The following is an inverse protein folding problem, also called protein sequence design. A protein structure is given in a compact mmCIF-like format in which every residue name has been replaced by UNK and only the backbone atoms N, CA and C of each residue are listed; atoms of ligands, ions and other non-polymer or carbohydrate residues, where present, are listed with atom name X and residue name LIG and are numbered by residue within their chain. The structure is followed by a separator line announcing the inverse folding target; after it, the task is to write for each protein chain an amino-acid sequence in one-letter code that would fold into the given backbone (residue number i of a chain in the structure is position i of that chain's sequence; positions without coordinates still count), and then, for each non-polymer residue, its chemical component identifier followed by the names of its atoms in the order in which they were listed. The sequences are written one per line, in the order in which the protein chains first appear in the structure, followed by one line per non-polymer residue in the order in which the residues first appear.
data_IF_999140885757
#
_entry.id   IF_999140885757
#
_cell.length_a   1.000
_cell.length_b   1.000
_cell.length_c   1.000
_cell.angle_alpha   90.00
_cell.angle_beta   90.00
_cell.angle_gamma   90.00
#
_symmetry.space_group_name_H-M   'P 1'
#
loop_
_entity.id
_entity.type
_entity.pdbx_description
1 polymer ?
#
# COMPACT_ATOMS: atom_id res chain seq x y z
N UNK A 1 -5.11 5.10 -14.01
CA UNK A 1 -5.62 5.36 -12.07
C UNK A 1 -3.90 5.62 -11.89
N UNK A 2 -4.49 6.40 -11.09
CA UNK A 2 -2.95 7.28 -10.22
C UNK A 2 -3.23 7.01 -9.31
N UNK A 3 -2.67 5.91 -8.78
CA UNK A 3 -1.89 5.71 -7.34
C UNK A 3 -2.67 4.96 -6.83
N UNK A 4 -2.71 3.57 -6.97
CA UNK A 4 -3.32 2.60 -6.05
C UNK A 4 -2.34 2.65 -4.63
N UNK A 5 -1.37 3.28 -4.67
CA UNK A 5 -0.82 3.11 -2.88
C UNK A 5 -0.24 4.94 -3.25
N UNK A 6 -0.75 6.26 -2.39
CA UNK A 6 -0.68 7.27 -2.38
C UNK A 6 0.80 7.76 -1.40
N UNK A 7 1.23 7.08 -1.13
CA UNK A 7 2.14 7.44 -0.16
C UNK A 7 3.40 8.39 -0.83
N UNK A 8 3.91 7.80 -1.64
CA UNK A 8 5.05 8.76 -2.96
C UNK A 8 4.13 9.91 -3.06
N UNK A 9 3.18 9.98 -3.51
CA UNK A 9 2.07 11.37 -3.67
C UNK A 9 2.05 12.10 -2.56
N UNK A 10 2.01 11.72 -1.50
CA UNK A 10 1.95 12.65 0.32
C UNK A 10 2.65 12.53 0.26
N UNK A 11 4.08 11.73 0.09
CA UNK A 11 5.38 12.50 0.35
C UNK A 11 5.84 13.66 -0.50
N UNK A 12 5.70 13.64 -1.35
CA UNK A 12 5.72 14.66 -2.68
C UNK A 12 4.88 15.86 -1.84
N UNK A 13 3.84 15.73 -1.51
CA UNK A 13 3.43 17.46 -1.35
C UNK A 13 3.46 17.74 -0.33
N UNK A 14 4.09 17.04 0.95
CA UNK A 14 4.42 16.89 2.03
C UNK A 14 6.29 18.05 1.84
N UNK A 15 6.80 17.67 0.92
CA UNK A 15 7.95 18.51 0.29
C UNK A 15 8.05 19.26 0.13
N UNK A 16 6.43 19.65 -1.16
CA UNK A 16 5.93 20.65 -1.94
C UNK A 16 5.66 21.55 -0.82
N UNK A 17 4.92 21.15 0.14
CA UNK A 17 4.17 21.77 1.20
C UNK A 17 5.24 22.71 2.03
N UNK A 18 5.95 21.81 2.59
CA UNK A 18 7.39 22.10 3.50
C UNK A 18 8.29 23.34 2.57
N UNK A 19 8.40 23.26 1.92
CA UNK A 19 9.30 24.42 0.90
C UNK A 19 8.26 25.48 0.66
N UNK A 20 7.09 25.34 0.65
CA UNK A 20 6.27 26.53 0.39
C UNK A 20 6.22 27.16 1.53
N UNK A 21 6.21 26.70 2.47
CA UNK A 21 6.77 27.33 4.12
C UNK A 21 7.51 28.15 4.14
N UNK A 22 8.79 27.11 3.95
CA UNK A 22 10.03 28.13 3.69
C UNK A 22 10.31 28.70 2.80
N UNK A 23 9.55 29.07 1.78
CA UNK A 23 9.38 30.11 0.70
C UNK A 23 8.84 31.60 1.14
N UNK A 24 7.93 31.12 2.12
CA UNK A 24 6.89 32.38 2.74
C UNK A 24 7.31 32.73 4.11
N UNK A 25 8.30 32.07 4.53
CA UNK A 25 9.11 31.94 5.86
C UNK A 25 8.26 32.17 6.94
N UNK A 26 7.67 31.11 6.72
CA UNK A 26 6.66 30.23 8.38
C UNK A 26 7.02 29.04 8.55
N UNK A 27 8.47 28.88 9.03
CA UNK A 27 8.90 27.42 9.22
C UNK A 27 8.06 26.74 10.58
N UNK A 28 7.42 27.46 11.16
CA UNK A 28 6.66 26.55 11.98
C UNK A 28 5.49 26.14 11.74
N UNK A 29 5.03 26.11 10.46
CA UNK A 29 3.84 25.18 9.85
C UNK A 29 4.60 23.91 9.07
N UNK A 30 5.85 24.27 9.00
CA UNK A 30 6.36 22.75 8.76
C UNK A 30 6.53 21.82 9.01
N UNK A 31 5.88 20.29 8.08
CA UNK A 31 5.50 19.48 8.56
C UNK A 31 6.48 18.05 8.65
N UNK A 32 6.99 17.87 10.59
CA UNK A 32 7.92 17.07 9.95
C UNK A 32 7.73 15.13 10.23
N UNK A 33 7.60 14.34 9.07
CA UNK A 33 7.20 13.01 9.17
C UNK A 33 7.77 11.90 10.41
N UNK A 34 7.06 11.90 11.61
CA UNK A 34 7.83 10.98 12.38
C UNK A 34 7.86 9.41 12.02
N UNK A 35 6.56 9.19 11.22
CA UNK A 35 6.40 7.48 10.81
C UNK A 35 5.35 7.53 9.62
N UNK A 36 5.69 6.95 8.58
CA UNK A 36 4.57 6.63 7.52
C UNK A 36 4.06 4.85 7.36
N UNK A 37 2.67 5.24 7.93
CA UNK A 37 1.19 4.00 7.16
C UNK A 37 0.82 3.56 6.12
N UNK A 38 1.34 2.24 5.38
CA UNK A 38 0.40 2.62 4.33
C UNK A 38 -0.21 1.23 4.69
N UNK A 39 -1.80 1.21 4.26
CA UNK A 39 -2.98 0.14 4.55
C UNK A 39 -3.70 -0.29 3.66
N UNK A 40 -3.16 -1.52 2.92
CA UNK A 40 -3.56 -2.17 1.86
C UNK A 40 -5.68 -3.03 2.56
N UNK A 41 -6.01 -3.09 1.00
CA UNK A 41 -6.54 -3.53 0.70
C UNK A 41 -6.97 -5.04 0.40
N UNK A 42 -5.91 -5.67 1.00
CA UNK A 42 -5.76 -7.46 0.39
C UNK A 42 -4.89 -7.72 -0.32
N UNK A 43 -3.68 -8.51 -0.28
CA UNK A 43 -3.34 -9.03 -1.23
C UNK A 43 -4.19 -9.88 -1.81
N UNK A 44 -4.37 -10.14 -3.38
CA UNK A 44 -4.75 -11.39 -3.74
C UNK A 44 -3.67 -12.37 -4.19
N UNK A 45 -3.93 -13.63 -3.73
CA UNK A 45 -3.45 -14.74 -4.11
C UNK A 45 -2.52 -15.10 -5.41
N UNK A 46 -1.87 -15.25 -5.77
CA UNK A 46 -0.75 -15.36 -6.92
C UNK A 46 -1.38 -16.82 -7.59
N UNK A 47 -1.95 -16.80 -8.52
CA UNK A 47 -2.74 -18.05 -9.48
C UNK A 47 -1.26 -18.26 -10.12
N UNK A 48 -1.07 -19.03 -10.20
CA UNK A 48 0.36 -20.02 -11.26
C UNK A 48 0.02 -19.93 -12.57
N UNK A 49 0.41 -19.21 -13.32
CA UNK A 49 0.18 -19.21 -14.78
C UNK A 49 0.90 -20.34 -15.61
N UNK A 50 0.15 -21.26 -15.92
CA UNK A 50 1.00 -22.29 -17.12
C UNK A 50 1.26 -22.01 -18.20
N UNK A 51 2.73 -22.37 -17.80
CA UNK A 51 4.00 -22.28 -18.70
C UNK A 51 3.55 -22.50 -20.03
N UNK A 52 2.81 -23.31 -20.51
CA UNK A 52 2.53 -24.13 -21.64
C UNK A 52 1.70 -22.92 -22.43
N UNK A 53 0.59 -21.88 -21.44
CA UNK A 53 -0.19 -20.61 -22.33
C UNK A 53 0.94 -19.64 -22.95
N UNK A 54 2.31 -19.92 -23.02
CA UNK A 54 3.96 -19.39 -23.98
C UNK A 54 4.11 -20.01 -24.90
N UNK A 55 3.58 -21.02 -24.85
CA UNK A 55 3.90 -21.87 -26.56
C UNK A 55 3.81 -21.18 -27.62
N UNK A 56 4.55 -20.80 -28.37
CA UNK A 56 4.22 -19.93 -29.57
C UNK A 56 4.50 -20.81 -30.63
N UNK A 57 3.59 -22.12 -30.61
CA UNK A 57 3.98 -23.10 -31.65
C UNK A 57 2.95 -22.91 -32.58
N UNK A 58 1.83 -22.02 -32.90
CA UNK A 58 1.19 -21.82 -33.76
C UNK A 58 0.63 -20.30 -33.69
N UNK A 59 -0.16 -19.68 -34.72
CA UNK A 59 -1.23 -18.30 -34.78
C UNK A 59 -1.64 -18.43 -33.78
N UNK A 60 -2.62 -19.08 -33.43
CA UNK A 60 -3.88 -19.65 -32.20
C UNK A 60 -3.19 -19.38 -30.83
N UNK A 61 -1.86 -20.07 -30.87
CA UNK A 61 -0.96 -19.96 -29.67
C UNK A 61 -0.59 -18.30 -29.54
N UNK A 62 -0.23 -17.72 -30.74
CA UNK A 62 0.48 -16.61 -30.60
C UNK A 62 -0.41 -15.36 -30.03
N UNK A 63 -1.65 -15.34 -31.03
CA UNK A 63 -3.05 -14.83 -30.14
C UNK A 63 -3.35 -14.86 -28.73
N UNK A 64 -3.25 -16.04 -28.02
CA UNK A 64 -3.51 -16.24 -26.70
C UNK A 64 -2.64 -15.83 -26.02
N UNK A 65 -0.79 -16.41 -26.21
CA UNK A 65 0.07 -15.66 -25.53
C UNK A 65 0.43 -14.02 -25.43
N UNK A 66 0.04 -13.44 -26.71
CA UNK A 66 -0.67 -12.19 -26.60
C UNK A 66 -1.67 -11.63 -25.65
N UNK A 67 -2.75 -12.13 -25.81
CA UNK A 67 -3.45 -12.16 -24.97
C UNK A 67 -3.43 -12.21 -23.14
N UNK A 68 -2.92 -13.18 -22.71
CA UNK A 68 -2.18 -13.57 -21.65
C UNK A 68 -1.17 -12.44 -21.27
N UNK A 69 -0.25 -11.98 -22.15
CA UNK A 69 0.79 -11.15 -21.91
C UNK A 69 0.41 -10.02 -21.72
N UNK A 70 -0.58 -9.21 -22.54
CA UNK A 70 -1.60 -8.14 -21.85
C UNK A 70 -2.24 -8.12 -20.63
N UNK A 71 -2.57 -9.23 -20.23
CA UNK A 71 -3.14 -9.43 -19.25
C UNK A 71 -1.94 -9.14 -17.72
N UNK A 72 -1.16 -9.92 -18.17
CA UNK A 72 0.18 -9.89 -17.08
C UNK A 72 0.50 -8.27 -17.10
N UNK A 73 0.94 -7.63 -18.15
CA UNK A 73 1.12 -6.46 -17.75
C UNK A 73 0.72 -5.36 -17.31
N UNK A 74 -1.27 -5.41 -18.19
CA UNK A 74 -2.11 -4.78 -17.19
C UNK A 74 -1.89 -5.33 -15.72
N UNK A 75 -1.86 -5.92 -15.06
CA UNK A 75 -1.43 -6.43 -13.86
C UNK A 75 -0.42 -5.72 -12.92
N UNK A 76 0.54 -6.16 -13.90
CA UNK A 76 2.26 -5.68 -13.15
C UNK A 76 1.28 -3.67 -12.83
N UNK A 77 0.86 -3.42 -14.23
CA UNK A 77 0.28 -1.93 -14.28
C UNK A 77 -0.61 -1.31 -13.35
N UNK A 78 -0.96 -2.38 -12.48
CA UNK A 78 -1.99 -2.35 -11.40
C UNK A 78 -1.62 -2.50 -10.12
N UNK A 79 -0.52 -3.73 -10.32
CA UNK A 79 0.12 -3.65 -8.98
C UNK A 79 0.24 -2.80 -8.14
N UNK A 80 -0.79 -2.78 -6.60
CA UNK A 80 -0.48 -1.86 -5.76
C UNK A 80 0.72 -2.45 -4.86
N UNK A 81 1.12 -3.85 -5.12
CA UNK A 81 1.99 -4.42 -4.08
C UNK A 81 3.54 -4.47 -5.33
N UNK A 82 4.60 -4.31 -4.14
CA UNK A 82 5.80 -4.80 -5.54
C UNK A 82 6.86 -2.93 -5.47
N UNK A 83 6.78 -2.15 -6.74
CA UNK A 83 7.66 -1.95 -7.01
C UNK A 83 7.29 -0.22 -6.31
N UNK A 84 6.50 -0.38 -6.05
CA UNK A 84 5.86 1.48 -5.55
C UNK A 84 6.33 1.45 -3.98
N UNK A 85 6.02 0.12 -3.39
CA UNK A 85 6.13 0.21 -1.77
C UNK A 85 7.66 -0.11 -1.94
N UNK A 86 8.60 -0.51 -2.52
CA UNK A 86 10.41 -0.53 -2.30
C UNK A 86 10.32 0.68 -2.87
N UNK A 87 10.21 1.30 -3.59
CA UNK A 87 10.42 2.96 -3.91
C UNK A 87 9.71 3.84 -2.47
N UNK A 88 8.66 3.76 -1.87
CA UNK A 88 8.52 4.29 -0.95
C UNK A 88 9.05 4.41 0.34
N UNK A 89 9.59 2.74 0.49
CA UNK A 89 9.95 2.52 1.53
C UNK A 89 11.82 2.87 1.52
N UNK A 90 12.12 2.87 0.49
CA UNK A 90 13.76 3.67 0.25
C UNK A 90 13.67 5.16 0.49
N UNK A 91 12.60 5.74 0.23
CA UNK A 91 12.61 6.72 0.04
C UNK A 91 12.41 7.65 1.89
N UNK A 92 11.36 6.56 2.35
CA UNK A 92 10.68 6.92 3.69
C UNK A 92 12.16 6.56 4.63
N UNK A 93 13.01 5.38 4.46
CA UNK A 93 14.34 5.49 4.59
C UNK A 93 15.87 5.98 4.96
N UNK A 94 15.73 6.90 3.01
CA UNK A 94 16.92 7.94 3.18
C UNK A 94 16.22 9.15 4.12
N UNK A 95 15.09 9.71 4.51
CA UNK A 95 14.37 10.58 5.59
C UNK A 95 14.81 9.92 6.83
N UNK A 96 15.11 8.74 7.02
CA UNK A 96 15.26 8.72 8.64
C UNK A 96 13.83 7.86 9.33
N UNK A 97 12.54 8.07 8.31
CA UNK A 97 11.74 7.92 9.10
C UNK A 97 11.08 6.55 8.75
N UNK A 98 10.62 5.70 9.99
CA UNK A 98 10.07 4.35 9.77
C UNK A 98 8.83 4.02 8.52
N UNK A 99 9.15 3.36 7.78
CA UNK A 99 7.72 2.51 7.12
C UNK A 99 7.15 1.25 7.30
N UNK A 100 5.88 1.15 7.45
CA UNK A 100 5.44 0.47 7.84
C UNK A 100 4.05 -0.07 6.53
N UNK A 101 4.13 -1.20 5.95
CA UNK A 101 2.88 -1.65 5.23
C UNK A 101 1.96 -2.75 5.62
N UNK A 102 0.88 -2.55 6.11
CA UNK A 102 -0.11 -3.49 6.66
C UNK A 102 -1.18 -3.87 5.72
N UNK A 103 -0.85 -5.26 4.96
CA UNK A 103 -1.90 -5.57 3.63
C UNK A 103 -1.83 -7.24 4.21
N UNK A 104 -3.04 -7.60 3.98
CA UNK A 104 -3.24 -9.03 4.56
C UNK A 104 -3.44 -9.83 3.31
N UNK A 105 -2.88 -10.90 3.01
CA UNK A 105 -3.03 -12.04 1.76
C UNK A 105 -4.96 -12.48 1.98
N UNK A 106 -5.10 -12.58 0.63
CA UNK A 106 -6.27 -12.91 1.23
C UNK A 106 -6.74 -13.70 0.48
N UNK A 107 -7.27 -14.88 0.68
CA UNK A 107 -8.33 -16.49 0.38
C UNK A 107 -8.50 -16.29 -1.33
N UNK A 108 -8.79 -15.40 -1.77
CA UNK A 108 -9.47 -15.84 -3.07
C UNK A 108 -9.19 -14.01 -3.83
N UNK A 109 -9.55 -13.43 -5.26
CA UNK A 109 -9.43 -12.60 -5.88
C UNK A 109 -11.35 -12.17 -5.75
N UNK A 110 -11.74 -11.61 -4.51
CA UNK A 110 -12.57 -11.08 -4.17
C UNK A 110 -13.25 -9.15 -5.10
N UNK A 111 -13.98 -9.14 -5.76
CA UNK A 111 -13.98 -8.39 -6.82
C UNK A 111 -14.60 -7.01 -5.94
N UNK A 112 -14.28 -6.02 -5.96
CA UNK A 112 -14.73 -4.61 -5.55
C UNK A 112 -16.49 -4.37 -4.79
N UNK A 113 -17.28 -4.98 -5.72
CA UNK A 113 -18.69 -5.10 -5.83
C UNK A 113 -19.25 -5.92 -4.92
N UNK A 114 -18.30 -6.79 -4.12
CA UNK A 114 -18.81 -7.95 -3.37
C UNK A 114 -19.55 -7.83 -2.37
N UNK A 115 -20.54 -8.12 -2.84
CA UNK A 115 -21.93 -8.27 -1.58
C UNK A 115 -22.22 -9.24 -0.67
N UNK A 116 -21.52 -10.36 -0.68
CA UNK A 116 -21.45 -11.37 -0.41
C UNK A 116 -21.10 -11.83 0.84
N UNK A 117 -22.06 -12.18 2.14
CA UNK A 117 -21.49 -11.90 3.45
C UNK A 117 -20.55 -13.25 3.95
N UNK A 118 -20.24 -13.91 3.08
CA UNK A 118 -19.31 -15.17 3.54
C UNK A 118 -17.76 -14.77 2.82
N UNK A 119 -18.00 -14.44 1.76
CA UNK A 119 -16.98 -13.69 1.39
C UNK A 119 -16.03 -12.88 1.90
N UNK A 120 -16.93 -11.90 2.65
CA UNK A 120 -16.23 -10.33 3.34
C UNK A 120 -15.85 -10.72 4.57
N UNK A 121 -17.02 -12.00 5.77
CA UNK A 121 -16.41 -12.23 6.72
C UNK A 121 -15.24 -13.46 6.77
N UNK A 122 -14.67 -13.94 5.38
CA UNK A 122 -13.70 -14.72 4.93
C UNK A 122 -12.43 -13.31 4.92
N UNK A 123 -12.39 -12.38 4.44
CA UNK A 123 -11.26 -11.09 4.05
C UNK A 123 -11.02 -11.10 5.48
N UNK A 124 -12.62 -10.71 6.44
CA UNK A 124 -12.32 -10.23 7.89
C UNK A 124 -11.20 -11.37 8.63
N UNK A 125 -11.99 -12.43 8.17
CA UNK A 125 -10.95 -13.94 9.53
C UNK A 125 -9.25 -13.69 8.37
N UNK A 126 -9.28 -13.56 7.64
CA UNK A 126 -8.28 -13.37 7.02
C UNK A 126 -7.06 -12.48 7.37
N UNK A 127 -7.77 -11.12 7.90
CA UNK A 127 -7.10 -9.84 8.20
C UNK A 127 -6.99 -10.46 9.46
N UNK A 128 -7.60 -10.88 10.49
CA UNK A 128 -7.43 -11.10 11.43
C UNK A 128 -6.04 -11.91 12.44
N UNK A 129 -6.42 -13.09 10.89
CA UNK A 129 -5.45 -14.18 10.66
C UNK A 129 -3.71 -13.11 11.06
N UNK A 130 -3.85 -12.41 9.84
CA UNK A 130 -2.96 -11.43 9.75
C UNK A 130 -2.59 -10.51 11.00
N UNK A 131 -3.31 -10.04 11.70
CA UNK A 131 -2.69 -9.16 12.26
C UNK A 131 -2.15 -10.41 13.23
N UNK A 132 -2.93 -11.30 13.66
CA UNK A 132 -2.01 -12.38 14.71
C UNK A 132 -0.55 -12.40 14.83
N UNK A 133 -0.34 -13.22 13.58
CA UNK A 133 0.73 -13.30 13.07
C UNK A 133 1.97 -12.21 12.72
N UNK A 134 1.79 -11.02 12.29
CA UNK A 134 2.59 -9.82 12.76
C UNK A 134 2.02 -9.09 13.80
N UNK A 135 2.10 -9.84 14.72
CA UNK A 135 2.01 -9.15 16.07
C UNK A 135 2.69 -8.25 16.42
N UNK A 136 3.70 -8.56 16.74
CA UNK A 136 4.99 -7.75 16.78
C UNK A 136 5.14 -6.66 16.17
N UNK A 137 4.71 -6.62 14.73
CA UNK A 137 4.85 -5.24 14.03
C UNK A 137 3.75 -4.37 14.26
N UNK A 138 2.31 -4.35 14.86
CA UNK A 138 1.96 -3.82 15.13
C UNK A 138 1.79 -3.18 16.60
N UNK A 139 2.37 -4.14 17.14
CA UNK A 139 3.26 -3.74 18.97
C UNK A 139 4.04 -2.56 18.60
N UNK A 140 5.17 -2.93 17.93
CA UNK A 140 6.21 -1.88 17.36
C UNK A 140 5.58 -0.41 16.86
N UNK A 141 4.43 -0.43 15.95
CA UNK A 141 3.99 1.03 15.31
C UNK A 141 2.52 1.23 16.66
N UNK A 142 2.56 0.64 17.66
CA UNK A 142 1.46 1.63 18.22
C UNK A 142 2.39 1.97 19.35
N UNK A 143 3.78 1.18 19.95
CA UNK A 143 4.48 1.92 20.22
C UNK A 143 4.94 3.06 20.32
N UNK A 144 5.54 3.10 18.63
CA UNK A 144 5.82 4.61 18.08
C UNK A 144 4.33 4.91 17.96
N UNK A 145 3.69 4.65 17.60
CA UNK A 145 2.32 6.19 17.82
C UNK A 145 1.54 6.46 18.97
N UNK A 146 2.01 5.74 20.30
CA UNK A 146 2.32 7.01 21.25
C UNK A 146 3.28 7.44 21.82
N UNK A 147 4.32 7.60 21.35
CA UNK A 147 5.68 8.28 21.67
C UNK A 147 5.54 9.41 20.71
N UNK A 148 4.62 9.41 19.62
CA UNK A 148 4.29 10.66 18.49
C UNK A 148 2.97 11.44 19.18
N UNK A 149 2.55 11.02 20.45
CA UNK A 149 2.35 11.69 21.09
C UNK A 149 0.61 11.67 21.35
N UNK A 150 -0.26 11.75 22.52
CA UNK A 150 -1.28 11.56 22.53
C UNK A 150 -2.50 12.28 22.51
N UNK A 151 -3.55 11.70 21.94
CA UNK A 151 -4.36 12.35 21.05
C UNK A 151 -5.07 13.43 21.71
N UNK A 152 -4.97 13.77 22.98
CA UNK A 152 -5.19 14.92 23.87
C UNK A 152 -4.29 16.28 23.27
N UNK A 153 -2.79 16.10 23.04
CA UNK A 153 -1.78 16.98 22.86
C UNK A 153 -2.36 17.80 20.84
N UNK A 154 -2.82 16.33 20.03
CA UNK A 154 -3.57 16.64 19.00
C UNK A 154 -4.63 16.89 18.92
N UNK A 155 -5.76 17.30 19.91
CA UNK A 155 -6.86 17.59 19.81
C UNK A 155 -7.07 18.94 19.39
N UNK A 156 -5.89 20.02 20.27
CA UNK A 156 -5.61 21.62 19.91
C UNK A 156 -5.01 21.69 18.82
N UNK A 157 -4.04 20.54 18.21
CA UNK A 157 -3.47 20.97 16.65
C UNK A 157 -4.76 20.42 15.64
N UNK A 158 -6.05 20.16 15.76
CA UNK A 158 -6.88 19.26 14.31
C UNK A 158 -8.45 20.31 14.96
N UNK A 159 -8.52 21.31 15.67
CA UNK A 159 -9.35 22.32 15.86
C UNK A 159 -9.87 22.90 14.08
N UNK A 160 -10.75 22.13 13.45
CA UNK A 160 -11.33 22.28 12.80
C UNK A 160 -12.73 23.24 13.42
#
# INVERSE_FOLDING_TARGET
MISNNPVLDLMSDIGFYNTTCQKMRIPEKMVDMGCVLSVGTGITPICPVDPSVFEMNDLFGMLRGMKNLSLVVIDQATATEGAPITRSRTWCHSLGVPYYRLNAPIFKDVILDTNDDYDLAKIMWDSVVYSHTHKKDFQELAELLKTVGTVDERKELLKI
#
